data_IF_104892086951
#
_entry.id   IF_104892086951
#
_cell.length_a   1.000
_cell.length_b   1.000
_cell.length_c   1.000
_cell.angle_alpha   90.00
_cell.angle_beta   90.00
_cell.angle_gamma   90.00
#
_symmetry.space_group_name_H-M   'P 1'
#
loop_
_entity.id
_entity.type
_entity.pdbx_description
1 polymer ?
#
# COMPACT_ATOMS: atom_id res chain seq x y z
N UNK A 1 2.25 -2.10 83.50
CA UNK A 1 1.30 -1.47 82.99
C UNK A 1 2.11 -1.02 82.07
N UNK A 2 1.51 -1.78 80.36
CA UNK A 2 2.43 -1.18 79.07
C UNK A 2 1.77 -1.49 77.91
N UNK A 3 1.11 0.18 78.00
CA UNK A 3 0.77 0.69 76.76
C UNK A 3 1.41 0.32 75.45
N UNK A 4 0.42 -0.12 74.98
CA UNK A 4 0.51 -0.50 73.06
C UNK A 4 0.36 1.09 72.44
N UNK A 5 1.16 1.56 71.72
CA UNK A 5 0.69 2.93 70.59
C UNK A 5 0.48 1.90 69.52
N UNK A 6 -0.43 1.69 68.78
CA UNK A 6 -0.76 1.50 67.74
C UNK A 6 -0.60 2.12 66.59
N UNK A 7 0.26 2.30 65.63
CA UNK A 7 0.58 3.06 64.66
C UNK A 7 -0.36 2.79 63.05
N UNK A 8 -1.58 3.60 63.01
CA UNK A 8 -2.53 3.33 61.28
C UNK A 8 -1.54 3.58 60.37
N UNK A 9 -1.26 3.04 59.81
CA UNK A 9 -0.22 2.95 58.70
C UNK A 9 -1.75 3.49 57.15
N UNK A 10 -2.08 4.40 56.78
CA UNK A 10 -2.60 5.05 55.49
C UNK A 10 -1.86 4.72 54.68
N UNK A 11 -2.07 3.47 53.97
CA UNK A 11 -1.88 3.51 52.38
C UNK A 11 -2.52 4.46 51.56
N UNK A 12 -1.68 5.29 50.99
CA UNK A 12 -2.00 6.27 49.85
C UNK A 12 -2.19 5.34 48.26
N UNK A 13 -3.37 5.07 48.23
CA UNK A 13 -3.13 4.26 46.28
C UNK A 13 -3.32 5.06 45.34
N UNK A 14 -2.44 5.31 44.99
CA UNK A 14 -2.17 6.19 43.72
C UNK A 14 -2.80 5.35 42.45
N UNK A 15 -3.59 6.12 41.98
CA UNK A 15 -4.35 5.17 40.81
C UNK A 15 -4.01 6.21 39.96
N UNK A 16 -2.95 5.61 39.51
CA UNK A 16 -2.94 6.16 38.18
C UNK A 16 -3.52 5.61 36.90
N UNK A 17 -4.16 7.54 36.61
CA UNK A 17 -5.45 7.13 35.41
C UNK A 17 -4.16 6.85 34.23
N UNK A 18 -4.82 5.84 33.83
CA UNK A 18 -4.28 5.70 32.13
C UNK A 18 -5.30 6.62 31.07
N UNK A 19 -4.49 7.76 31.19
CA UNK A 19 -4.83 8.46 30.19
C UNK A 19 -4.34 7.61 28.94
N UNK A 20 -5.66 7.44 27.99
CA UNK A 20 -5.84 6.53 26.64
C UNK A 20 -5.92 8.01 25.77
N UNK A 21 -4.93 8.13 25.07
CA UNK A 21 -4.11 9.33 24.12
C UNK A 21 -5.39 8.46 22.81
N UNK A 22 -6.39 8.98 22.83
CA UNK A 22 -7.18 9.13 21.22
C UNK A 22 -6.24 9.75 19.96
N UNK A 23 -5.63 8.46 19.12
CA UNK A 23 -4.53 9.35 18.23
C UNK A 23 -5.81 9.92 16.97
N UNK A 24 -5.34 11.04 16.98
CA UNK A 24 -6.19 11.82 15.86
C UNK A 24 -5.97 11.55 14.11
N UNK A 25 -6.39 11.06 13.24
CA UNK A 25 -6.18 11.09 12.00
C UNK A 25 -6.89 12.58 10.65
N UNK A 26 -6.18 12.51 10.09
CA UNK A 26 -6.69 13.56 9.34
C UNK A 26 -6.65 12.55 7.70
N UNK A 27 -7.53 12.79 7.24
CA UNK A 27 -7.72 11.98 5.53
C UNK A 27 -7.70 12.40 4.10
N UNK A 28 -7.36 12.45 3.27
CA UNK A 28 -7.65 12.79 1.81
C UNK A 28 -8.30 11.66 1.09
N UNK A 29 -9.00 11.93 0.26
CA UNK A 29 -9.69 11.40 -0.89
C UNK A 29 -9.43 11.58 -2.22
N UNK A 30 -8.54 11.18 -2.65
CA UNK A 30 -8.07 11.73 -4.45
C UNK A 30 -8.65 11.05 -5.50
N UNK A 31 -9.29 11.50 -5.86
CA UNK A 31 -10.32 11.01 -7.32
C UNK A 31 -9.97 11.28 -8.67
N UNK A 32 -9.77 10.30 -9.73
CA UNK A 32 -9.26 10.62 -10.85
C UNK A 32 -9.43 9.74 -11.96
N UNK A 33 -9.85 9.76 -13.26
CA UNK A 33 -9.64 9.41 -14.29
C UNK A 33 -8.02 8.95 -15.17
N UNK A 34 -7.32 9.95 -14.76
CA UNK A 34 -6.08 9.66 -14.78
C UNK A 34 -5.14 9.55 -14.02
N UNK A 35 -4.30 8.26 -14.29
CA UNK A 35 -3.68 7.97 -13.50
C UNK A 35 -2.33 8.76 -13.34
N UNK A 36 -1.35 9.50 -14.21
CA UNK A 36 -0.37 10.39 -14.14
C UNK A 36 -1.17 11.94 -13.32
N UNK A 37 -2.43 12.07 -13.59
CA UNK A 37 -2.57 13.08 -12.16
C UNK A 37 -3.09 12.23 -11.16
N UNK A 38 -3.40 11.23 -10.73
CA UNK A 38 -3.24 10.20 -9.10
C UNK A 38 -1.74 10.14 -8.46
N UNK A 39 -0.83 9.78 -9.67
CA UNK A 39 0.53 10.01 -8.80
C UNK A 39 0.77 11.58 -8.83
N UNK A 40 0.42 12.22 -9.08
CA UNK A 40 0.98 14.06 -8.68
C UNK A 40 0.32 14.09 -7.60
N UNK A 41 -0.97 13.96 -7.38
CA UNK A 41 -1.51 14.25 -5.87
C UNK A 41 -1.55 13.22 -5.16
N UNK A 42 -0.99 12.56 -5.05
CA UNK A 42 -0.24 11.70 -4.10
C UNK A 42 0.87 11.93 -3.87
N UNK A 43 1.49 12.06 -4.35
CA UNK A 43 3.13 13.10 -4.17
C UNK A 43 2.57 14.38 -3.59
N UNK A 44 1.94 15.21 -3.65
CA UNK A 44 1.05 16.71 -3.69
C UNK A 44 0.89 16.16 -1.84
N UNK A 45 0.08 15.02 -1.69
CA UNK A 45 -0.75 14.82 -0.40
C UNK A 45 0.70 14.63 0.46
N UNK A 46 1.54 13.88 0.38
CA UNK A 46 2.76 13.24 0.63
C UNK A 46 3.68 14.16 1.36
N UNK A 47 3.95 15.03 0.75
CA UNK A 47 4.81 17.04 0.76
C UNK A 47 4.21 17.89 2.00
N UNK A 48 2.83 17.42 1.71
CA UNK A 48 1.88 17.37 2.93
C UNK A 48 1.84 17.01 4.25
N UNK A 49 2.42 15.85 4.25
CA UNK A 49 2.28 14.79 5.12
C UNK A 49 2.03 13.68 5.28
N UNK A 50 0.61 13.22 4.45
CA UNK A 50 0.02 12.09 4.22
C UNK A 50 1.11 11.05 4.05
N UNK A 51 0.33 10.02 4.20
CA UNK A 51 0.95 8.43 3.49
C UNK A 51 -0.34 7.87 3.15
N UNK A 52 0.10 6.92 1.79
CA UNK A 52 -0.59 5.82 1.53
C UNK A 52 -1.92 5.12 2.30
N UNK A 53 -2.85 4.99 1.92
CA UNK A 53 -4.01 4.07 2.76
C UNK A 53 -4.49 3.03 2.22
N UNK A 54 -4.95 3.51 0.49
CA UNK A 54 -5.98 2.08 0.82
C UNK A 54 -6.54 2.93 -1.09
N UNK A 55 -6.26 1.86 -2.11
CA UNK A 55 -6.40 2.07 -3.38
C UNK A 55 -7.79 1.03 -4.16
N UNK A 56 -8.80 2.14 -4.51
CA UNK A 56 -10.14 1.17 -5.00
C UNK A 56 -10.17 1.80 -7.04
N UNK A 57 -10.16 0.98 -7.35
CA UNK A 57 -10.73 1.39 -9.14
C UNK A 57 -12.37 1.06 -8.83
N UNK A 58 -12.68 1.83 -9.94
CA UNK A 58 -14.65 1.12 -9.88
C UNK A 58 -15.32 2.96 -10.64
N UNK A 59 -16.77 2.39 -10.47
CA UNK A 59 -17.41 3.48 -11.31
C UNK A 59 -17.89 4.48 -9.92
N UNK A 60 -17.89 5.13 -9.56
CA UNK A 60 -18.40 6.51 -9.01
C UNK A 60 -19.92 6.47 -8.93
N UNK A 61 -20.47 6.91 -7.93
CA UNK A 61 -21.63 7.47 -7.44
C UNK A 61 -22.24 8.72 -8.63
N UNK A 62 -21.05 9.60 -9.22
CA UNK A 62 -21.06 10.88 -10.19
C UNK A 62 -21.03 10.15 -11.45
N UNK A 63 -20.99 9.01 -11.93
CA UNK A 63 -21.12 8.19 -13.15
C UNK A 63 -19.32 8.11 -13.89
N UNK A 64 -18.33 8.61 -13.30
CA UNK A 64 -17.16 8.06 -13.74
C UNK A 64 -16.57 7.24 -13.30
N UNK A 65 -15.57 6.13 -14.37
CA UNK A 65 -14.60 5.44 -13.96
C UNK A 65 -13.58 6.07 -13.36
N UNK A 66 -13.22 6.10 -11.99
CA UNK A 66 -12.04 6.80 -11.29
C UNK A 66 -11.22 5.89 -11.00
N UNK A 67 -9.94 6.23 -10.26
CA UNK A 67 -9.11 5.70 -9.07
C UNK A 67 -9.66 6.53 -8.10
N UNK A 68 -9.85 5.62 -6.92
CA UNK A 68 -10.03 6.27 -5.96
C UNK A 68 -8.64 6.15 -4.55
N UNK A 69 -8.20 6.83 -4.27
CA UNK A 69 -7.01 6.71 -3.35
C UNK A 69 -6.96 7.58 -2.11
N UNK A 70 -7.00 6.81 -0.65
CA UNK A 70 -6.98 7.53 0.71
C UNK A 70 -5.93 7.13 1.01
N UNK A 71 -5.43 8.41 1.27
CA UNK A 71 -4.69 9.30 2.19
C UNK A 71 -4.76 9.30 3.88
N UNK A 72 -3.74 9.33 4.22
CA UNK A 72 -3.97 9.39 5.83
C UNK A 72 -2.75 9.83 6.41
N UNK A 73 -3.24 10.76 7.70
CA UNK A 73 -2.41 11.62 7.89
C UNK A 73 -2.51 11.82 9.65
N UNK A 74 -1.46 11.02 10.35
CA UNK A 74 -1.61 11.25 11.82
C UNK A 74 -1.38 13.08 12.39
N UNK A 75 -1.80 13.18 13.45
CA UNK A 75 -2.06 14.37 13.86
C UNK A 75 -0.67 14.47 14.68
N UNK A 76 -0.28 13.34 15.44
CA UNK A 76 1.12 13.35 16.57
C UNK A 76 2.07 12.66 16.04
N UNK A 77 1.92 12.09 14.83
CA UNK A 77 3.30 11.56 14.59
C UNK A 77 4.11 12.39 13.51
N UNK A 78 5.26 12.43 13.19
CA UNK A 78 6.07 13.75 12.23
C UNK A 78 5.85 13.11 11.07
N UNK A 79 5.94 13.76 10.17
CA UNK A 79 5.35 13.45 9.11
C UNK A 79 6.71 12.68 7.91
N UNK A 80 5.77 11.44 7.32
CA UNK A 80 6.72 10.70 6.64
C UNK A 80 7.10 11.21 5.00
N UNK A 81 8.41 11.86 4.89
CA UNK A 81 8.86 11.87 3.61
C UNK A 81 8.72 10.95 2.63
N UNK A 82 7.85 10.73 2.11
CA UNK A 82 7.10 9.60 1.04
C UNK A 82 7.51 10.14 -0.54
N UNK A 83 7.80 9.12 -1.21
CA UNK A 83 7.79 9.39 -2.72
C UNK A 83 6.96 8.28 -3.54
N UNK A 84 5.81 8.45 -4.17
CA UNK A 84 4.68 7.87 -4.81
C UNK A 84 5.45 7.51 -5.97
N UNK A 85 4.99 6.38 -6.81
CA UNK A 85 5.37 6.54 -8.22
C UNK A 85 4.10 5.32 -8.21
N UNK A 86 3.59 5.60 -9.70
CA UNK A 86 1.62 4.82 -9.96
C UNK A 86 1.93 3.98 -11.22
N UNK A 87 2.22 2.94 -11.22
CA UNK A 87 2.36 1.63 -12.83
C UNK A 87 0.98 1.73 -13.06
N UNK A 88 0.35 1.40 -14.39
CA UNK A 88 -0.90 1.47 -15.13
C UNK A 88 -0.44 1.10 -16.21
N UNK A 89 -0.83 0.04 -16.54
CA UNK A 89 -0.95 -0.88 -17.93
C UNK A 89 -1.90 -1.79 -18.06
N UNK A 90 -2.26 -2.52 -19.35
CA UNK A 90 -2.88 -3.42 -19.50
C UNK A 90 -1.98 -4.68 -20.62
N UNK A 91 -0.77 -4.47 -20.31
CA UNK A 91 0.45 -5.49 -20.76
C UNK A 91 1.24 -5.82 -19.28
N UNK A 92 1.01 -7.18 -19.44
CA UNK A 92 1.66 -7.74 -18.10
C UNK A 92 3.08 -7.88 -18.11
N UNK A 93 3.84 -8.21 -19.42
CA UNK A 93 5.32 -7.98 -19.61
C UNK A 93 5.99 -6.67 -19.49
N UNK A 94 4.85 -5.23 -19.59
CA UNK A 94 5.42 -4.13 -19.73
C UNK A 94 5.39 -3.93 -18.14
N UNK A 95 4.52 -4.29 -17.18
CA UNK A 95 3.99 -4.18 -16.05
C UNK A 95 5.29 -4.83 -15.66
N UNK A 96 5.82 -6.11 -15.63
CA UNK A 96 6.89 -6.87 -14.90
C UNK A 96 8.32 -5.93 -14.82
N UNK A 97 8.03 -5.07 -15.86
CA UNK A 97 9.00 -4.18 -16.66
C UNK A 97 9.80 -3.23 -15.80
N UNK A 98 8.42 -2.41 -15.54
CA UNK A 98 8.44 -0.93 -14.87
C UNK A 98 8.07 -1.91 -13.26
N UNK A 99 7.82 -2.54 -13.30
CA UNK A 99 7.58 -3.27 -11.39
C UNK A 99 9.25 -3.49 -10.92
N UNK A 100 10.15 -4.47 -11.52
CA UNK A 100 11.55 -4.35 -11.58
C UNK A 100 12.21 -3.12 -11.17
N UNK A 101 11.72 -2.22 -12.09
CA UNK A 101 12.93 -0.76 -12.52
C UNK A 101 12.41 -0.26 -11.08
N UNK A 102 11.62 0.19 -10.52
CA UNK A 102 10.79 0.62 -9.61
C UNK A 102 11.53 -0.38 -8.35
N UNK A 103 11.53 -1.85 -8.34
CA UNK A 103 12.15 -1.99 -7.27
C UNK A 103 13.49 -2.09 -7.37
N UNK A 104 14.48 -1.84 -8.23
CA UNK A 104 15.74 -1.17 -8.31
C UNK A 104 16.12 -0.07 -7.89
N UNK A 105 15.26 1.03 -7.81
CA UNK A 105 15.14 2.06 -7.25
C UNK A 105 14.41 2.18 -5.72
N UNK A 106 14.25 0.68 -5.29
CA UNK A 106 13.68 0.55 -4.04
C UNK A 106 12.10 0.96 -3.36
N UNK A 107 11.55 1.12 -4.55
CA UNK A 107 10.21 1.30 -4.28
C UNK A 107 9.01 0.58 -3.91
N UNK A 108 8.72 0.17 -2.92
CA UNK A 108 8.17 -0.77 -2.06
C UNK A 108 6.62 -1.02 -2.64
N UNK A 109 6.11 -1.87 -2.66
CA UNK A 109 4.46 -1.71 -2.44
C UNK A 109 3.80 -1.54 -1.40
N UNK A 110 2.66 -0.46 -2.54
CA UNK A 110 1.75 -0.18 -0.92
C UNK A 110 0.20 -0.98 -1.73
N UNK A 111 -0.02 -0.95 -2.70
CA UNK A 111 -1.56 -1.59 -3.14
C UNK A 111 -1.79 -1.33 -4.77
N UNK A 112 -2.59 -2.06 -5.38
CA UNK A 112 -3.31 -2.69 -6.48
C UNK A 112 -4.61 -2.47 -6.61
N UNK A 113 -4.87 -1.97 -8.01
CA UNK A 113 -6.19 -2.39 -8.46
C UNK A 113 -6.50 -2.14 -9.71
N UNK A 114 -7.45 -2.84 -10.13
CA UNK A 114 -7.69 -2.84 -11.84
C UNK A 114 -9.03 -1.13 -11.99
N UNK A 115 -9.06 -0.53 -13.04
CA UNK A 115 -9.81 0.39 -13.71
C UNK A 115 -9.90 0.47 -15.17
N UNK A 116 -10.72 0.88 -15.47
CA UNK A 116 -10.84 1.41 -16.72
C UNK A 116 -10.72 2.96 -16.85
N UNK A 117 -9.56 2.74 -17.81
CA UNK A 117 -9.39 3.92 -18.68
C UNK A 117 -10.20 4.78 -19.52
N UNK A 118 -10.63 6.22 -19.42
CA UNK A 118 -11.22 7.30 -19.79
C UNK A 118 -11.16 6.77 -22.01
N UNK A 119 -10.29 6.08 -22.05
CA UNK A 119 -10.30 5.47 -23.45
C UNK A 119 -10.78 3.94 -23.76
N UNK A 120 -11.01 3.66 -22.23
CA UNK A 120 -12.22 2.48 -22.77
C UNK A 120 -11.24 1.19 -22.92
N UNK A 121 -10.50 1.22 -22.27
CA UNK A 121 -8.61 -0.23 -21.36
C UNK A 121 -9.07 0.13 -19.84
N UNK A 122 -8.92 -1.27 -20.11
CA UNK A 122 -9.08 -1.75 -18.15
C UNK A 122 -7.27 -2.19 -18.10
N UNK A 123 -7.24 -1.39 -17.13
CA UNK A 123 -5.31 -1.41 -16.87
C UNK A 123 -5.57 -1.91 -15.49
N UNK A 124 -3.93 -2.78 -15.06
CA UNK A 124 -3.93 -3.15 -13.68
C UNK A 124 -2.85 -1.72 -13.48
N UNK A 125 -3.17 -1.18 -12.28
CA UNK A 125 -2.43 0.18 -11.42
C UNK A 125 -2.09 -0.60 -10.19
N UNK A 126 -0.44 -0.22 -10.24
CA UNK A 126 0.21 -0.62 -8.57
C UNK A 126 0.83 1.24 -8.06
N UNK A 127 0.55 0.77 -7.07
CA UNK A 127 1.09 2.49 -6.17
C UNK A 127 2.25 1.46 -5.53
N UNK A 128 3.32 2.58 -5.89
CA UNK A 128 4.17 2.09 -4.74
C UNK A 128 4.75 3.34 -4.40
N UNK A 129 5.73 2.94 -2.82
CA UNK A 129 6.39 4.27 -2.16
C UNK A 129 7.56 3.83 -1.94
N UNK A 130 8.29 5.03 -1.55
CA UNK A 130 9.43 5.26 -1.28
C UNK A 130 9.54 6.17 -0.42
N UNK A 131 10.92 5.88 1.08
CA UNK A 131 11.17 7.30 1.74
C UNK A 131 12.02 7.50 1.19
N UNK A 132 12.25 8.83 0.88
CA UNK A 132 13.05 10.08 0.59
C UNK A 132 14.05 10.76 1.74
N UNK A 133 14.23 10.00 2.87
CA UNK A 133 15.29 10.61 3.54
C UNK A 133 15.46 8.88 4.07
N UNK A 134 16.64 8.79 4.85
CA UNK A 134 17.57 8.11 5.65
C UNK A 134 18.59 6.91 4.85
N UNK A 135 18.20 5.69 5.27
CA UNK A 135 19.31 4.59 4.60
C UNK A 135 19.14 4.78 3.33
N UNK A 136 19.95 4.34 2.41
CA UNK A 136 19.70 3.77 1.12
C UNK A 136 18.58 2.81 0.80
N UNK A 137 17.83 3.32 -0.14
CA UNK A 137 16.95 2.03 -0.39
C UNK A 137 17.52 0.63 -0.42
N UNK A 138 16.94 -0.49 -0.53
CA UNK A 138 17.14 -1.93 -0.27
C UNK A 138 16.65 -1.83 -1.97
N UNK A 139 17.48 -2.77 -2.43
CA UNK A 139 16.88 -3.53 -3.99
C UNK A 139 15.46 -4.63 -3.75
N UNK A 140 14.93 -4.30 -4.49
CA UNK A 140 13.39 -5.30 -4.39
C UNK A 140 13.16 -5.96 -5.55
N UNK A 141 13.26 -7.44 -5.47
CA UNK A 141 13.21 -8.28 -6.37
C UNK A 141 11.69 -8.36 -6.93
N UNK A 142 10.74 -8.18 -8.42
CA UNK A 142 9.81 -8.37 -7.67
C UNK A 142 9.01 -9.03 -9.01
N UNK A 143 8.21 -9.82 -8.84
CA UNK A 143 8.05 -11.24 -9.53
C UNK A 143 6.45 -10.88 -9.62
N UNK A 144 6.14 -11.12 -11.49
CA UNK A 144 4.55 -10.91 -11.86
C UNK A 144 3.92 -12.25 -12.02
N UNK A 145 3.05 -12.97 -11.80
CA UNK A 145 2.27 -14.00 -12.23
C UNK A 145 1.23 -13.94 -12.75
N UNK A 146 0.95 -14.12 -14.13
CA UNK A 146 -0.25 -14.05 -14.94
C UNK A 146 -0.65 -15.50 -15.86
N UNK A 147 -1.92 -15.38 -15.04
CA UNK A 147 -2.61 -16.93 -15.75
C UNK A 147 -3.92 -16.78 -15.76
N UNK A 148 -4.98 -17.35 -16.60
CA UNK A 148 -5.98 -17.28 -16.78
C UNK A 148 -6.52 -18.84 -15.69
N UNK A 149 -5.66 -19.61 -15.62
CA UNK A 149 -6.04 -20.90 -14.91
C UNK A 149 -5.45 -20.55 -13.03
N UNK A 150 -6.49 -21.24 -12.37
CA UNK A 150 -6.46 -20.96 -11.05
C UNK A 150 -5.66 -22.03 -10.46
N UNK A 151 -5.17 -23.57 -11.24
CA UNK A 151 -4.73 -24.66 -10.27
C UNK A 151 -3.23 -24.03 -10.99
N UNK A 152 -2.97 -23.37 -11.94
CA UNK A 152 -1.59 -22.98 -12.54
C UNK A 152 -1.39 -21.76 -11.62
N UNK A 153 -2.01 -20.63 -11.42
CA UNK A 153 -1.64 -19.60 -10.36
C UNK A 153 -0.94 -20.20 -9.04
N UNK A 154 -1.54 -21.57 -8.62
CA UNK A 154 -1.35 -21.93 -7.43
C UNK A 154 -0.06 -22.78 -7.14
N UNK A 155 0.08 -23.14 -8.21
CA UNK A 155 1.34 -24.02 -8.69
C UNK A 155 2.61 -22.87 -8.72
N UNK A 156 2.86 -22.01 -9.25
CA UNK A 156 3.55 -21.27 -9.96
C UNK A 156 3.43 -20.12 -8.12
N UNK A 157 2.78 -19.71 -7.58
CA UNK A 157 2.81 -19.26 -6.26
C UNK A 157 3.88 -20.54 -5.16
N UNK A 158 3.46 -21.23 -5.02
CA UNK A 158 4.53 -22.27 -4.42
C UNK A 158 5.72 -22.26 -4.87
N UNK A 159 6.16 -22.65 -6.24
CA UNK A 159 7.33 -22.49 -7.04
C UNK A 159 7.95 -20.61 -6.24
N UNK A 160 7.41 -19.52 -6.32
CA UNK A 160 7.79 -18.31 -5.88
C UNK A 160 8.05 -18.50 -4.71
N UNK A 161 7.57 -19.05 -3.65
CA UNK A 161 7.22 -19.31 -2.39
C UNK A 161 8.36 -20.04 -2.29
N UNK A 162 8.61 -21.17 -2.76
CA UNK A 162 10.47 -22.20 -2.60
C UNK A 162 11.42 -21.07 -3.18
N UNK A 163 11.23 -20.35 -3.91
CA UNK A 163 12.49 -19.56 -4.27
C UNK A 163 12.72 -17.95 -3.28
N UNK A 164 11.84 -17.90 -2.44
CA UNK A 164 11.97 -17.18 -1.31
C UNK A 164 10.84 -15.72 -1.58
N UNK A 165 10.23 -15.63 -2.67
CA UNK A 165 9.23 -14.71 -2.40
C UNK A 165 8.02 -14.62 -1.90
N UNK A 166 7.55 -13.46 -1.23
CA UNK A 166 6.32 -12.98 -0.53
C UNK A 166 5.25 -12.94 -1.28
N UNK A 167 4.12 -13.08 -1.37
CA UNK A 167 2.90 -12.99 -1.99
C UNK A 167 2.67 -11.47 -1.58
N UNK A 168 2.20 -10.72 -1.89
CA UNK A 168 1.58 -9.01 -2.12
C UNK A 168 0.38 -8.94 -2.60
N UNK A 169 -0.23 -9.35 -3.00
CA UNK A 169 -1.51 -9.41 -3.39
C UNK A 169 -1.44 -9.61 -5.12
N UNK A 170 -3.11 -9.87 -5.51
CA UNK A 170 -3.65 -10.41 -6.65
C UNK A 170 -4.74 -9.36 -7.16
N UNK A 171 -4.83 -9.72 -8.81
CA UNK A 171 -6.11 -8.77 -9.10
C UNK A 171 -6.73 -9.71 -10.59
N UNK A 172 -7.97 -9.45 -10.88
CA UNK A 172 -8.19 -10.19 -12.47
C UNK A 172 -7.72 -8.28 -13.43
N UNK A 173 -6.59 -8.58 -14.35
CA UNK A 173 -6.68 -7.85 -14.97
C UNK A 173 -7.14 -8.59 -16.23
N UNK A 174 -7.14 -7.81 -17.46
CA UNK A 174 -7.39 -7.83 -19.29
C UNK A 174 -6.40 -8.13 -19.49
N UNK A 175 -6.31 -9.48 -20.71
CA UNK A 175 -4.89 -9.45 -21.56
C UNK A 175 -5.13 -8.45 -22.47
N UNK A 176 -3.84 -8.64 -23.11
CA UNK A 176 -3.96 -7.68 -24.51
C UNK A 176 -5.07 -8.27 -25.55
N UNK A 177 -5.17 -9.63 -25.96
CA UNK A 177 -6.06 -10.20 -26.33
C UNK A 177 -7.47 -10.13 -25.54
N UNK A 178 -7.87 -9.81 -25.17
CA UNK A 178 -9.23 -9.72 -24.11
C UNK A 178 -9.55 -10.62 -23.36
N UNK A 179 -8.36 -11.76 -23.24
CA UNK A 179 -8.99 -12.78 -22.11
C UNK A 179 -8.66 -12.64 -20.90
N UNK A 180 -9.11 -12.68 -19.49
CA UNK A 180 -9.24 -12.66 -18.07
C UNK A 180 -7.81 -13.22 -17.36
N UNK A 181 -7.07 -12.44 -17.04
CA UNK A 181 -5.98 -12.78 -16.07
C UNK A 181 -5.91 -13.25 -15.05
N UNK A 182 -5.59 -14.07 -14.04
CA UNK A 182 -5.13 -13.39 -12.42
C UNK A 182 -3.94 -13.03 -12.46
N UNK A 183 -3.77 -11.82 -12.25
CA UNK A 183 -2.08 -11.35 -11.91
C UNK A 183 -2.12 -11.29 -10.09
N UNK A 184 -0.91 -12.10 -9.95
CA UNK A 184 -0.25 -11.87 -8.64
C UNK A 184 1.21 -10.92 -8.63
N UNK A 185 1.30 -10.11 -7.56
CA UNK A 185 2.52 -9.59 -7.11
C UNK A 185 3.28 -9.86 -6.37
N UNK A 186 4.54 -10.44 -6.24
CA UNK A 186 5.38 -11.08 -5.20
C UNK A 186 6.67 -10.10 -5.26
N UNK A 187 7.31 -10.29 -3.82
CA UNK A 187 8.66 -9.86 -3.99
C UNK A 187 10.02 -10.32 -3.13
N UNK A 188 11.06 -10.25 -3.37
CA UNK A 188 12.06 -11.19 -2.44
C UNK A 188 12.98 -9.51 -2.10
N UNK A 189 13.00 -9.36 -1.08
CA UNK A 189 13.85 -8.16 -0.45
C UNK A 189 15.63 -9.10 -0.49
N UNK A 190 16.27 -8.25 -1.49
CA UNK A 190 18.57 -9.06 -1.27
C UNK A 190 18.67 -8.48 0.51
N UNK A 191 19.28 -9.84 0.74
CA UNK A 191 19.75 -9.45 2.44
C UNK A 191 20.90 -8.39 2.28
#
# INVERSE_FOLDING_TARGET
>A
MKIYSAALGIALLASSGLTTFSQKFDYRLLATSKTSTMEKEMNSAADAGFVFGSVMGGESSIGGKEVLVVMTKSVETPAANKKYVLLATSKTGTLQKELQQAGDEGFEYCGQTVFESAFGGREVSIILERNQSGAPAKRIEYKLLATSKTSTMEKELRQAGDAGFKFLGVVVGKTALGGKEVISILQKTEK
#
